data_IF_642716810561
#
_entry.id   IF_642716810561
#
_cell.length_a   1.000
_cell.length_b   1.000
_cell.length_c   1.000
_cell.angle_alpha   90.00
_cell.angle_beta   90.00
_cell.angle_gamma   90.00
#
_symmetry.space_group_name_H-M   'P 1'
#
loop_
_entity.id
_entity.type
_entity.pdbx_description
1 polymer ?
#
# COMPACT_ATOMS: atom_id res chain seq x y z
N UNK A 1 -3.65 -10.89 -13.79
CA UNK A 1 -4.46 -9.75 -14.24
C UNK A 1 -3.66 -9.30 -13.82
N UNK A 2 -4.38 -8.04 -14.75
CA UNK A 2 -2.99 -6.80 -14.79
C UNK A 2 -4.01 -5.83 -14.36
N UNK A 3 -2.70 -5.23 -13.15
CA UNK A 3 -3.25 -3.99 -12.24
C UNK A 3 -2.43 -2.88 -12.94
N UNK A 4 -3.57 -2.14 -12.86
CA UNK A 4 -3.00 -0.39 -14.10
C UNK A 4 -4.12 0.66 -13.14
N UNK A 5 -3.67 1.83 -13.56
CA UNK A 5 -4.22 3.24 -13.19
C UNK A 5 -4.05 3.43 -15.04
N UNK A 6 -5.95 4.09 -15.24
CA UNK A 6 -6.15 4.66 -16.46
C UNK A 6 -5.79 6.76 -15.83
N UNK A 7 -5.00 6.96 -16.53
CA UNK A 7 -5.08 8.27 -16.29
C UNK A 7 -5.48 9.61 -17.35
N UNK A 8 -5.33 10.60 -17.09
CA UNK A 8 -5.52 11.56 -18.64
C UNK A 8 -4.68 12.41 -18.36
N UNK A 9 -3.84 12.39 -19.68
CA UNK A 9 -2.39 13.42 -19.16
C UNK A 9 -3.18 15.15 -19.34
N UNK A 10 -2.04 15.70 -19.24
CA UNK A 10 -2.65 17.45 -18.75
C UNK A 10 -2.75 18.00 -20.77
N UNK A 11 -1.93 17.47 -21.87
CA UNK A 11 -2.20 17.74 -22.83
C UNK A 11 -3.73 16.86 -23.12
N UNK A 12 -4.16 16.41 -22.77
CA UNK A 12 -5.87 15.81 -22.75
C UNK A 12 -5.71 14.07 -22.95
N UNK A 13 -4.90 13.78 -23.43
CA UNK A 13 -4.57 12.25 -23.99
C UNK A 13 -4.92 11.09 -22.62
N UNK A 14 -5.26 9.97 -23.05
CA UNK A 14 -5.93 9.16 -21.70
C UNK A 14 -4.43 8.03 -22.23
N UNK A 15 -4.00 7.37 -20.73
CA UNK A 15 -2.76 6.77 -20.65
C UNK A 15 -3.17 5.83 -19.92
N UNK A 16 -2.05 4.42 -19.79
CA UNK A 16 -2.16 3.36 -19.32
C UNK A 16 -1.21 2.49 -18.54
N UNK A 17 -1.29 3.43 -17.29
CA UNK A 17 0.47 3.00 -16.30
C UNK A 17 0.06 1.48 -15.76
N UNK A 18 1.32 0.98 -15.31
CA UNK A 18 1.27 -0.05 -14.38
C UNK A 18 1.68 0.13 -13.05
N UNK A 19 0.36 -0.39 -12.52
CA UNK A 19 0.38 0.29 -10.87
C UNK A 19 1.49 -0.51 -10.18
N UNK A 20 1.66 -2.23 -11.09
CA UNK A 20 2.78 -2.71 -9.83
C UNK A 20 4.05 -2.48 -10.23
N UNK A 21 4.58 -1.96 -11.28
CA UNK A 21 6.12 -1.11 -11.35
C UNK A 21 5.87 0.54 -10.50
N UNK A 22 4.49 1.18 -10.79
CA UNK A 22 4.80 2.37 -9.81
C UNK A 22 4.79 2.67 -8.52
N UNK A 23 4.14 0.75 -7.86
CA UNK A 23 4.57 0.85 -6.80
C UNK A 23 5.78 0.59 -6.16
N UNK A 24 6.56 -0.58 -7.11
CA UNK A 24 8.24 -0.82 -6.90
C UNK A 24 8.67 0.17 -6.84
N UNK A 25 8.84 1.08 -7.90
CA UNK A 25 9.19 2.54 -7.63
C UNK A 25 9.85 3.20 -6.42
N UNK A 26 8.67 3.06 -6.28
CA UNK A 26 8.03 3.93 -5.11
C UNK A 26 8.74 3.26 -3.88
N UNK A 27 8.46 1.41 -3.61
CA UNK A 27 8.95 1.36 -2.76
C UNK A 27 10.90 0.97 -2.48
N UNK A 28 11.20 1.94 -3.85
CA UNK A 28 12.93 1.53 -3.85
C UNK A 28 13.45 0.27 -3.31
N UNK A 29 12.92 -0.54 -3.78
CA UNK A 29 13.08 -2.18 -4.01
C UNK A 29 14.50 -2.21 -4.74
N UNK A 30 14.41 -2.03 -6.02
CA UNK A 30 15.79 -1.92 -6.85
C UNK A 30 16.40 -1.09 -7.00
N UNK A 31 17.49 -1.45 -7.10
CA UNK A 31 19.22 -0.67 -7.21
C UNK A 31 19.06 -0.15 -8.71
N UNK A 32 18.39 1.50 -8.62
CA UNK A 32 18.55 2.24 -9.42
C UNK A 32 17.34 3.41 -9.28
N UNK A 33 17.68 3.94 -10.34
CA UNK A 33 16.49 5.41 -10.42
C UNK A 33 15.25 4.88 -11.16
N UNK A 34 13.77 4.87 -11.09
CA UNK A 34 12.86 4.98 -11.50
C UNK A 34 12.39 6.12 -12.17
N UNK A 35 12.10 6.06 -13.81
CA UNK A 35 11.23 7.33 -14.69
C UNK A 35 10.08 6.75 -15.19
N UNK A 36 9.05 7.69 -14.71
CA UNK A 36 7.95 8.10 -15.34
C UNK A 36 7.89 8.39 -16.96
N UNK A 37 7.87 7.33 -17.88
CA UNK A 37 7.45 8.50 -19.21
C UNK A 37 6.24 8.99 -19.28
N UNK A 38 5.97 10.58 -19.88
CA UNK A 38 4.83 11.19 -19.60
C UNK A 38 3.72 10.52 -20.44
N UNK A 39 4.49 10.77 -21.82
CA UNK A 39 3.63 10.78 -22.68
C UNK A 39 3.17 9.39 -23.87
N UNK A 40 3.73 7.60 -22.43
CA UNK A 40 3.75 6.67 -23.21
C UNK A 40 2.90 5.80 -21.81
N UNK A 41 2.75 6.52 -20.59
CA UNK A 41 2.49 6.06 -19.24
C UNK A 41 3.85 4.97 -19.03
N UNK A 42 4.64 4.38 -19.66
CA UNK A 42 6.02 3.80 -19.03
C UNK A 42 6.74 3.65 -18.22
N UNK A 43 7.00 3.02 -17.45
CA UNK A 43 7.89 3.47 -15.86
C UNK A 43 9.02 2.29 -16.52
N UNK A 44 10.24 2.94 -16.39
CA UNK A 44 11.41 2.48 -16.81
C UNK A 44 12.71 2.20 -15.41
N UNK A 45 13.23 1.42 -15.69
CA UNK A 45 14.19 1.49 -14.72
C UNK A 45 15.90 1.75 -14.80
N UNK A 46 16.66 2.41 -14.75
CA UNK A 46 17.97 2.62 -15.34
C UNK A 46 18.83 2.38 -13.37
N UNK A 47 19.90 1.26 -13.98
CA UNK A 47 20.59 1.13 -13.18
C UNK A 47 21.88 2.07 -13.49
N UNK A 48 22.35 1.84 -12.19
CA UNK A 48 23.90 3.25 -12.21
C UNK A 48 25.22 2.29 -12.85
N UNK A 49 25.13 1.01 -13.57
CA UNK A 49 25.77 0.28 -13.99
C UNK A 49 25.42 0.49 -15.96
N UNK A 50 23.89 0.88 -16.34
CA UNK A 50 24.14 0.79 -17.54
C UNK A 50 23.51 2.19 -18.08
N UNK A 51 24.21 3.39 -17.35
CA UNK A 51 24.04 4.81 -17.68
C UNK A 51 25.55 5.17 -18.68
N UNK A 52 25.67 4.52 -19.73
CA UNK A 52 26.04 4.45 -21.13
C UNK A 52 24.94 5.68 -22.00
N UNK A 53 25.73 6.13 -23.08
CA UNK A 53 24.75 6.90 -23.74
C UNK A 53 23.66 6.15 -24.76
N UNK A 54 24.25 5.13 -25.00
CA UNK A 54 23.89 4.10 -26.07
C UNK A 54 22.17 3.16 -25.48
N UNK A 55 22.23 3.46 -24.02
CA UNK A 55 21.12 2.70 -23.39
C UNK A 55 20.37 3.74 -23.02
N UNK A 56 20.74 4.94 -22.89
CA UNK A 56 19.60 5.96 -22.55
C UNK A 56 18.91 6.53 -23.57
N UNK A 57 19.60 6.23 -24.89
CA UNK A 57 18.41 6.44 -25.87
C UNK A 57 17.93 5.05 -26.94
N UNK A 58 18.33 3.99 -26.16
CA UNK A 58 17.91 2.89 -26.34
C UNK A 58 16.18 2.56 -25.45
N UNK A 59 16.16 3.29 -24.53
CA UNK A 59 15.28 3.22 -23.70
C UNK A 59 13.79 4.85 -24.51
N UNK A 60 14.61 5.11 -25.45
CA UNK A 60 13.59 6.45 -25.54
C UNK A 60 13.92 7.76 -24.71
N UNK A 61 14.42 7.82 -23.92
CA UNK A 61 14.84 9.50 -22.93
C UNK A 61 14.94 10.09 -23.56
N UNK A 62 15.50 10.11 -24.74
CA UNK A 62 16.29 11.19 -25.32
C UNK A 62 14.35 12.03 -26.19
N UNK A 63 13.63 11.19 -26.02
CA UNK A 63 12.47 11.28 -26.96
C UNK A 63 11.13 12.19 -26.47
N UNK A 64 11.28 11.53 -24.73
CA UNK A 64 10.53 12.22 -24.21
C UNK A 64 10.92 12.63 -22.77
N UNK A 65 10.34 13.44 -22.17
CA UNK A 65 10.97 14.07 -21.07
C UNK A 65 10.83 13.68 -20.04
N UNK A 66 11.57 12.39 -19.34
CA UNK A 66 11.28 11.61 -18.50
C UNK A 66 11.18 11.83 -16.54
N UNK A 67 10.01 12.02 -16.45
CA UNK A 67 9.74 12.15 -14.99
C UNK A 67 10.75 11.03 -14.02
N UNK A 68 11.26 11.61 -12.41
CA UNK A 68 12.04 11.01 -12.03
C UNK A 68 10.56 10.66 -10.64
N UNK A 69 10.86 9.36 -10.57
CA UNK A 69 10.09 8.81 -9.11
C UNK A 69 10.86 8.40 -7.79
N UNK A 70 10.37 9.45 -7.35
CA UNK A 70 11.72 9.52 -5.50
C UNK A 70 10.59 7.87 -4.97
N UNK A 71 11.61 7.40 -4.19
CA UNK A 71 11.35 6.40 -3.35
C UNK A 71 10.53 7.02 -2.23
N UNK A 72 9.53 6.42 -1.62
CA UNK A 72 9.03 7.15 -0.29
C UNK A 72 10.06 6.84 0.54
N UNK A 73 9.88 8.36 1.42
CA UNK A 73 11.08 8.73 2.31
C UNK A 73 10.85 7.75 3.80
N UNK A 74 11.93 6.78 4.01
CA UNK A 74 12.20 6.81 5.55
C UNK A 74 11.13 7.17 6.90
N UNK A 75 11.22 8.34 6.59
CA UNK A 75 10.62 8.84 7.41
C UNK A 75 8.93 9.08 7.65
N UNK A 76 8.51 8.69 6.27
CA UNK A 76 6.93 8.68 5.97
C UNK A 76 6.64 7.35 6.17
N UNK A 77 7.62 6.36 6.24
CA UNK A 77 7.24 4.83 6.13
C UNK A 77 7.13 4.71 7.61
N UNK A 78 7.92 5.23 8.44
CA UNK A 78 8.42 4.81 9.98
C UNK A 78 6.63 5.68 10.51
N UNK A 79 6.23 6.91 9.91
CA UNK A 79 4.85 7.26 10.73
C UNK A 79 3.61 6.19 10.50
N UNK A 80 3.84 5.55 9.07
CA UNK A 80 2.89 4.37 8.81
C UNK A 80 2.89 3.60 9.97
N UNK A 81 3.95 2.80 10.07
CA UNK A 81 4.25 1.77 11.44
C UNK A 81 4.07 2.50 13.00
N UNK A 82 4.12 3.93 12.76
CA UNK A 82 3.65 4.46 13.75
C UNK A 82 1.58 4.23 14.30
N UNK A 83 1.03 4.97 12.82
CA UNK A 83 -0.30 5.23 12.62
C UNK A 83 -0.90 3.47 12.49
N UNK A 84 -0.20 2.25 11.73
CA UNK A 84 -0.51 0.94 12.17
C UNK A 84 -0.45 0.35 13.81
N UNK A 85 0.16 1.05 14.49
CA UNK A 85 0.10 0.58 15.86
C UNK A 85 -1.53 1.35 16.73
N UNK A 86 -1.60 2.42 16.59
CA UNK A 86 -2.61 2.96 16.87
C UNK A 86 -4.22 2.27 16.70
N UNK A 87 -3.94 1.28 15.31
CA UNK A 87 -5.08 0.18 15.06
C UNK A 87 -5.11 -0.85 15.96
N UNK A 88 -3.99 -1.45 16.48
CA UNK A 88 -3.85 -2.41 17.02
C UNK A 88 -4.35 -2.23 18.45
N UNK A 89 -5.68 -3.19 18.50
CA UNK A 89 -6.83 -3.26 20.08
C UNK A 89 -5.91 -3.98 20.82
N UNK A 90 -4.66 -5.23 20.38
CA UNK A 90 -4.34 -5.89 21.74
C UNK A 90 -3.01 -5.11 22.36
N UNK A 91 -2.93 -5.05 23.93
CA UNK A 91 -2.53 -4.12 24.48
C UNK A 91 -0.54 -4.52 24.62
N UNK A 92 -0.72 -6.03 24.85
CA UNK A 92 0.94 -6.85 24.54
C UNK A 92 1.76 -6.28 23.14
N UNK A 93 0.35 -6.81 22.14
CA UNK A 93 1.56 -6.35 20.86
C UNK A 93 1.77 -5.37 20.86
N UNK A 94 0.80 -4.14 20.66
CA UNK A 94 0.92 -2.73 20.76
C UNK A 94 2.23 -2.55 21.33
N UNK A 95 1.93 -2.51 22.67
CA UNK A 95 3.49 -2.20 23.21
C UNK A 95 4.60 -2.61 22.89
N UNK A 96 4.55 -4.01 22.41
CA UNK A 96 6.09 -4.77 21.62
C UNK A 96 6.56 -3.80 20.30
N UNK A 97 5.17 -4.12 19.61
CA UNK A 97 5.53 -2.87 18.30
C UNK A 97 6.21 -1.98 18.68
N UNK A 98 5.32 -0.79 19.56
CA UNK A 98 5.96 0.17 19.98
C UNK A 98 7.40 0.64 20.46
N UNK A 99 7.71 -0.44 21.23
CA UNK A 99 8.90 -0.65 22.04
C UNK A 99 10.17 -0.89 20.58
N UNK A 100 9.23 -1.87 20.08
CA UNK A 100 10.58 -2.14 18.45
C UNK A 100 10.81 -1.01 18.17
N UNK A 101 10.19 0.42 17.38
CA UNK A 101 10.59 1.72 17.23
C UNK A 101 11.19 2.45 17.64
N UNK A 102 11.26 2.02 19.07
CA UNK A 102 12.97 2.99 20.02
C UNK A 102 14.04 2.53 19.95
N UNK A 103 14.55 1.19 18.79
CA UNK A 103 15.56 0.40 19.30
C UNK A 103 16.00 1.01 18.07
N UNK A 104 17.33 1.06 17.72
CA UNK A 104 18.06 0.72 16.77
C UNK A 104 17.83 0.13 15.58
N UNK A 105 17.65 0.11 14.35
CA UNK A 105 17.37 -0.45 13.27
C UNK A 105 15.62 -0.83 13.61
N UNK A 106 14.84 0.33 13.65
CA UNK A 106 13.21 0.46 13.78
C UNK A 106 12.08 -0.71 12.95
N UNK A 107 12.67 -0.25 11.52
CA UNK A 107 12.06 -0.76 10.81
C UNK A 107 11.76 -2.67 10.61
N UNK A 108 13.41 -2.93 10.77
CA UNK A 108 13.79 -4.64 11.30
C UNK A 108 12.92 -4.77 12.21
N UNK A 109 13.32 -4.63 13.46
CA UNK A 109 12.66 -4.81 14.54
C UNK A 109 11.19 -5.04 14.91
N UNK A 110 10.47 -3.79 13.81
CA UNK A 110 9.02 -3.97 13.72
C UNK A 110 8.52 -4.83 13.17
N UNK A 111 9.45 -5.59 11.38
CA UNK A 111 8.94 -6.72 10.97
C UNK A 111 9.75 -7.95 11.81
N UNK A 112 10.26 -8.18 12.49
CA UNK A 112 11.07 -9.19 13.50
C UNK A 112 9.69 -9.35 14.76
N UNK A 113 8.92 -8.22 15.15
CA UNK A 113 7.65 -8.76 16.18
C UNK A 113 6.56 -9.23 15.72
N UNK A 114 6.58 -8.68 14.15
CA UNK A 114 5.14 -8.89 13.37
C UNK A 114 5.44 -10.52 13.22
N UNK A 115 6.30 -10.93 13.26
CA UNK A 115 6.70 -12.51 12.84
C UNK A 115 6.15 -13.11 14.20
N UNK A 116 6.03 -12.87 15.21
CA UNK A 116 5.32 -12.81 16.60
C UNK A 116 3.68 -13.01 16.61
N UNK A 117 3.21 -12.38 15.57
CA UNK A 117 1.78 -11.89 15.62
C UNK A 117 1.08 -12.42 13.86
N UNK A 118 1.37 -13.24 13.34
CA UNK A 118 0.85 -13.94 11.89
C UNK A 118 -0.71 -12.79 11.44
N UNK A 119 -1.67 -12.24 12.68
CA UNK A 119 -2.76 -12.12 11.64
C UNK A 119 -2.31 -10.20 11.87
N UNK A 120 -1.39 -9.67 12.91
CA UNK A 120 -1.59 -8.14 12.59
C UNK A 120 -0.65 -8.29 11.74
N UNK A 121 0.60 -9.36 11.34
CA UNK A 121 1.45 -9.17 10.06
C UNK A 121 0.78 -8.68 8.55
N UNK A 122 -0.58 -9.83 8.71
CA UNK A 122 -1.61 -9.74 7.41
C UNK A 122 -1.87 -8.43 7.45
N UNK A 123 -2.42 -8.15 8.63
CA UNK A 123 -3.27 -6.62 8.54
C UNK A 123 -1.98 -5.17 7.88
N UNK A 124 -0.71 -5.77 8.72
CA UNK A 124 0.53 -4.59 8.32
C UNK A 124 0.54 -4.19 7.23
N UNK A 125 0.88 -5.68 5.93
CA UNK A 125 0.89 -5.95 4.64
C UNK A 125 -0.11 -4.90 3.52
N UNK A 126 -1.76 -5.35 4.09
CA UNK A 126 -2.77 -4.88 4.08
C UNK A 126 -2.89 -3.42 3.93
N UNK A 127 -2.15 -3.03 5.12
CA UNK A 127 -2.08 -0.85 5.52
C UNK A 127 -1.05 -0.68 4.73
N UNK A 128 0.16 -1.30 4.60
CA UNK A 128 1.18 -0.82 3.59
C UNK A 128 1.14 -0.88 2.42
N UNK A 129 0.06 -1.78 1.68
CA UNK A 129 -0.05 -1.74 0.24
C UNK A 129 -1.06 -0.74 0.20
N UNK A 130 -2.02 -0.27 0.88
CA UNK A 130 -3.11 0.70 0.45
C UNK A 130 -2.39 2.39 0.65
N UNK A 131 -1.57 2.24 1.52
CA UNK A 131 -0.53 3.57 1.84
C UNK A 131 0.14 3.99 0.54
N UNK A 132 1.00 2.62 0.18
CA UNK A 132 1.81 2.99 -1.39
C UNK A 132 0.87 3.36 -2.77
N UNK A 133 0.17 2.42 -2.35
CA UNK A 133 -1.22 3.24 -3.57
C UNK A 133 -2.04 4.85 -3.21
N UNK A 134 -1.82 5.07 -2.23
CA UNK A 134 -2.21 6.43 -1.85
C UNK A 134 -0.97 7.21 -2.62
N UNK A 135 0.02 6.99 -2.03
CA UNK A 135 1.35 7.91 -2.43
C UNK A 135 1.91 7.69 -3.77
N UNK A 136 0.95 6.28 -4.73
CA UNK A 136 1.12 6.88 -6.18
C UNK A 136 -0.11 7.41 -7.18
N UNK A 137 -1.46 7.45 -6.16
CA UNK A 137 -2.20 8.40 -6.28
C UNK A 137 -1.64 9.81 -6.19
N UNK A 138 -1.23 9.97 -4.85
CA UNK A 138 -0.57 11.70 -5.30
C UNK A 138 0.51 11.91 -6.12
N UNK A 139 0.87 11.27 -6.41
CA UNK A 139 2.08 11.35 -7.11
C UNK A 139 1.98 12.00 -8.52
N UNK A 140 0.93 10.96 -9.32
CA UNK A 140 0.19 11.17 -10.64
C UNK A 140 -0.24 12.57 -10.33
N UNK A 141 -1.28 12.64 -9.16
CA UNK A 141 -1.78 14.30 -9.23
C UNK A 141 -0.93 15.52 -9.35
N UNK A 142 0.05 14.96 -8.67
CA UNK A 142 1.00 16.22 -8.04
C UNK A 142 1.84 16.42 -9.64
N UNK A 143 1.89 15.54 -10.75
CA UNK A 143 2.80 15.60 -11.91
C UNK A 143 1.40 16.08 -12.90
N UNK A 144 0.07 16.44 -12.92
CA UNK A 144 -1.26 17.03 -13.12
C UNK A 144 -2.01 16.19 -13.98
N UNK A 145 -1.33 14.95 -13.74
CA UNK A 145 -2.48 13.75 -14.33
C UNK A 145 -3.49 13.65 -13.61
N UNK A 146 -4.92 13.42 -14.34
CA UNK A 146 -6.18 13.51 -14.22
C UNK A 146 -6.32 11.46 -14.14
N UNK A 147 -6.76 11.08 -12.64
CA UNK A 147 -7.06 9.85 -12.31
C UNK A 147 -8.34 9.49 -12.31
N UNK A 148 -8.46 8.32 -13.69
CA UNK A 148 -10.22 8.02 -14.50
C UNK A 148 -10.35 6.72 -13.85
N UNK A 149 -9.56 5.81 -13.93
CA UNK A 149 -9.83 4.68 -13.09
C UNK A 149 -8.26 4.04 -12.54
N UNK A 150 -8.96 3.35 -11.25
CA UNK A 150 -7.75 2.22 -10.57
C UNK A 150 -8.50 0.56 -11.01
N UNK A 151 -8.04 0.28 -11.78
CA UNK A 151 -8.23 -1.24 -11.96
C UNK A 151 -7.18 -1.94 -10.99
N UNK A 152 -7.22 -2.67 -10.03
CA UNK A 152 -6.02 -3.73 -8.80
C UNK A 152 -7.29 -4.68 -8.91
N UNK A 153 -7.43 -6.12 -9.39
CA UNK A 153 -8.14 -7.38 -8.60
C UNK A 153 -7.69 -7.95 -7.33
N UNK A 154 -6.09 -7.28 -7.13
CA UNK A 154 -5.98 -7.48 -5.36
C UNK A 154 -6.84 -6.95 -4.39
N UNK A 155 -7.47 -5.99 -4.83
CA UNK A 155 -8.72 -5.06 -3.78
C UNK A 155 -9.42 -6.12 -3.44
N UNK A 156 -9.90 -6.98 -4.54
CA UNK A 156 -11.78 -7.58 -4.86
C UNK A 156 -11.53 -8.61 -3.77
N UNK A 157 -9.85 -9.64 -4.30
CA UNK A 157 -9.61 -10.21 -3.10
C UNK A 157 -9.57 -10.25 -1.99
N UNK A 158 -8.91 -9.32 -1.55
CA UNK A 158 -9.00 -8.78 0.25
C UNK A 158 -10.40 -8.76 0.48
N UNK A 159 -11.15 -7.81 -0.26
CA UNK A 159 -12.65 -7.45 0.06
C UNK A 159 -13.22 -8.73 0.34
N UNK A 160 -13.50 -10.35 -0.46
CA UNK A 160 -13.84 -11.33 -0.87
C UNK A 160 -13.89 -11.85 0.72
N UNK A 161 -12.32 -12.19 1.11
CA UNK A 161 -11.35 -12.89 2.43
C UNK A 161 -12.45 -12.26 3.32
N UNK A 162 -12.66 -10.42 3.68
CA UNK A 162 -13.13 -9.96 4.50
C UNK A 162 -14.56 -10.45 4.73
N UNK A 163 -15.43 -10.72 3.62
CA UNK A 163 -16.60 -11.08 3.58
C UNK A 163 -16.71 -12.49 4.56
N UNK A 164 -16.25 -13.36 3.84
CA UNK A 164 -15.83 -14.74 4.11
C UNK A 164 -15.14 -14.99 5.33
N UNK A 165 -14.87 -14.50 5.92
CA UNK A 165 -13.98 -14.51 7.22
C UNK A 165 -15.20 -13.55 8.36
N UNK A 166 -16.12 -12.57 8.02
CA UNK A 166 -17.09 -12.40 8.67
C UNK A 166 -18.52 -13.66 8.70
N UNK A 167 -19.19 -14.10 7.84
CA UNK A 167 -19.91 -14.72 7.19
C UNK A 167 -19.49 -16.41 8.00
N UNK A 168 -18.48 -16.77 8.18
CA UNK A 168 -17.35 -17.46 8.77
C UNK A 168 -17.58 -17.84 10.33
N UNK A 169 -17.36 -16.41 11.12
CA UNK A 169 -17.46 -15.87 12.19
C UNK A 169 -19.15 -15.93 12.60
N UNK A 170 -20.10 -15.61 11.86
CA UNK A 170 -21.96 -15.42 12.50
C UNK A 170 -21.68 -17.08 12.72
N UNK A 171 -21.38 -18.11 11.12
CA UNK A 171 -21.55 -19.38 10.96
C UNK A 171 -21.21 -20.33 12.44
N UNK A 172 -20.35 -19.93 13.22
CA UNK A 172 -19.59 -20.76 14.86
C UNK A 172 -20.76 -20.95 15.34
N UNK A 173 -21.45 -22.07 15.64
CA UNK A 173 -22.31 -22.32 16.67
C UNK A 173 -21.95 -21.89 18.00
N UNK A 174 -22.59 -21.16 18.75
CA UNK A 174 -22.57 -20.75 20.00
C UNK A 174 -22.40 -21.58 20.78
N UNK A 175 -20.91 -22.50 21.18
CA UNK A 175 -21.05 -23.46 22.01
C UNK A 175 -21.57 -23.06 23.32
N UNK A 176 -22.94 -23.46 23.51
CA UNK A 176 -23.86 -22.74 25.04
C UNK A 176 -23.31 -23.99 25.77
N UNK A 177 -21.86 -23.74 26.64
CA UNK A 177 -21.71 -24.04 28.16
C UNK A 177 -20.73 -22.67 28.36
N UNK A 178 -20.65 -22.22 28.81
CA UNK A 178 -20.15 -21.23 30.11
C UNK A 178 -20.98 -19.98 30.38
N UNK A 179 -21.57 -20.45 31.46
CA UNK A 179 -21.82 -18.99 32.61
C UNK A 179 -21.12 -18.19 32.17
N UNK A 180 -21.37 -17.09 32.42
CA UNK A 180 -19.83 -15.84 32.81
C UNK A 180 -21.12 -14.63 32.46
N UNK A 181 -21.64 -14.22 33.25
CA UNK A 181 -22.64 -12.90 33.56
C UNK A 181 -22.30 -11.93 32.90
N UNK A 182 -23.41 -11.68 31.96
CA UNK A 182 -23.93 -9.67 31.79
C UNK A 182 -23.62 -8.85 32.06
N UNK A 183 -22.50 -8.28 31.42
CA UNK A 183 -22.40 -6.26 31.46
C UNK A 183 -22.69 -6.20 30.06
N UNK A 184 -23.78 -5.29 29.82
CA UNK A 184 -23.99 -4.40 28.15
C UNK A 184 -22.99 -3.85 27.62
N UNK A 185 -22.73 -4.17 26.23
CA UNK A 185 -22.69 -3.59 25.51
C UNK A 185 -23.47 -3.35 24.05
N UNK A 186 -23.84 -2.22 24.26
CA UNK A 186 -24.92 -1.85 23.53
C UNK A 186 -24.30 -1.83 21.54
N UNK A 187 -25.55 -2.27 21.38
CA UNK A 187 -25.55 -2.25 19.63
C UNK A 187 -25.56 -1.14 18.92
N UNK A 188 -24.40 -0.64 19.01
CA UNK A 188 -24.13 1.05 18.68
C UNK A 188 -22.84 0.84 17.84
N UNK A 189 -22.13 0.45 16.91
CA UNK A 189 -21.46 0.65 16.40
C UNK A 189 -20.42 -0.23 15.16
N UNK A 190 -21.98 -0.41 14.55
CA UNK A 190 -21.63 -1.29 13.41
C UNK A 190 -22.13 -0.54 12.03
N UNK A 191 -22.39 0.84 12.16
CA UNK A 191 -22.45 1.32 10.64
C UNK A 191 -21.71 2.45 10.35
N UNK A 192 -20.70 2.77 11.09
CA UNK A 192 -20.25 4.20 10.46
C UNK A 192 -19.03 3.65 9.88
N UNK A 193 -18.72 2.29 8.86
CA UNK A 193 -17.59 2.11 8.41
C UNK A 193 -17.64 2.06 7.29
N UNK A 194 -19.55 2.42 6.58
CA UNK A 194 -19.28 2.55 5.59
C UNK A 194 -19.57 3.64 4.21
N UNK A 195 -18.75 4.38 5.04
CA UNK A 195 -19.36 5.81 4.39
C UNK A 195 -17.83 6.72 4.13
N UNK A 196 -16.71 5.62 3.83
CA UNK A 196 -15.40 6.67 3.50
C UNK A 196 -14.80 5.67 2.16
N UNK A 197 -15.68 5.58 1.18
CA UNK A 197 -15.23 5.13 -0.05
C UNK A 197 -16.19 5.95 -1.05
N UNK A 198 -16.24 7.01 -1.19
CA UNK A 198 -16.73 7.53 -2.83
C UNK A 198 -15.42 8.68 -2.76
#
# INVERSE_FOLDING_TARGET
MSCFVRVRHPNGEELTIDLIELEEALEGRSPGDYYLLPNSGRIILISSEEMDEESVEAVGLDEEEALPIDPIESRVQFRWMEEFIGTVHSIAAGNALRDSLRHKRPFRNFKDVLMEFPVLRKKWFQFEAMKVKTEAANLLESLDFEILEIVDPRLLESITEEIDAAENYRARPKNTNASFAARGWSQRRAVELSCLYF
#
